data_IF_300646391952
#
_entry.id   IF_300646391952
#
_cell.length_a   1.000
_cell.length_b   1.000
_cell.length_c   1.000
_cell.angle_alpha   90.00
_cell.angle_beta   90.00
_cell.angle_gamma   90.00
#
_symmetry.space_group_name_H-M   'P 1'
#
loop_
_entity.id
_entity.type
_entity.pdbx_description
1 polymer ?
#
# COMPACT_ATOMS: atom_id res chain seq x y z
N UNK A 1 -3.68 -16.75 7.00
CA UNK A 1 -4.02 -15.61 7.90
C UNK A 1 -5.04 -15.48 8.27
N UNK A 2 -5.03 -15.39 9.84
CA UNK A 2 -5.98 -15.03 10.50
C UNK A 2 -6.71 -13.53 10.70
N UNK A 3 -7.81 -13.67 10.78
CA UNK A 3 -8.51 -12.05 11.18
C UNK A 3 -9.01 -12.09 12.59
N UNK A 4 -8.65 -11.77 13.42
CA UNK A 4 -9.34 -11.02 14.55
C UNK A 4 -10.58 -10.65 14.28
N UNK A 5 -11.98 -11.00 14.83
CA UNK A 5 -13.04 -9.70 14.87
C UNK A 5 -13.87 -9.15 13.09
N UNK A 6 -12.91 -10.38 12.53
CA UNK A 6 -13.58 -10.05 11.06
C UNK A 6 -14.71 -9.84 10.77
N UNK A 7 -15.73 -8.72 10.33
CA UNK A 7 -17.18 -8.57 10.05
C UNK A 7 -17.85 -10.09 8.70
N UNK A 8 -16.43 -10.31 7.64
CA UNK A 8 -17.13 -10.89 6.27
C UNK A 8 -16.21 -12.41 6.72
N UNK A 9 -14.97 -12.25 6.64
CA UNK A 9 -14.15 -13.19 7.15
C UNK A 9 -13.74 -13.37 7.78
N UNK A 10 -13.17 -14.83 8.64
CA UNK A 10 -12.13 -15.50 9.49
C UNK A 10 -10.93 -15.23 8.84
N UNK A 11 -10.35 -15.62 7.81
CA UNK A 11 -9.20 -15.37 7.32
C UNK A 11 -9.30 -16.14 6.43
N UNK A 12 -8.12 -16.18 5.46
CA UNK A 12 -7.47 -16.62 4.62
C UNK A 12 -6.08 -17.32 4.10
N UNK A 13 -6.03 -18.61 3.15
CA UNK A 13 -4.95 -19.04 2.81
C UNK A 13 -4.52 -19.04 1.34
N UNK A 14 -3.36 -18.71 1.12
CA UNK A 14 -2.93 -18.16 -0.56
C UNK A 14 -1.71 -19.45 -0.74
N UNK A 15 -2.04 -20.55 -1.62
CA UNK A 15 -1.10 -21.43 -2.15
C UNK A 15 -0.64 -21.31 -3.15
N UNK A 16 0.69 -21.44 -3.60
CA UNK A 16 0.76 -22.18 -5.26
C UNK A 16 0.62 -23.71 -5.62
N UNK A 17 -0.25 -23.78 -6.75
CA UNK A 17 -0.28 -25.23 -6.97
C UNK A 17 0.54 -25.49 -8.19
N UNK A 18 1.20 -26.08 -7.46
CA UNK A 18 2.70 -26.62 -9.08
C UNK A 18 1.63 -27.94 -10.04
N UNK A 19 1.47 -28.60 -9.66
CA UNK A 19 0.93 -29.03 -10.55
C UNK A 19 0.07 -28.70 -11.84
N UNK A 20 -0.59 -27.10 -11.67
CA UNK A 20 -1.76 -26.59 -12.26
C UNK A 20 -0.90 -25.10 -12.94
N UNK A 21 0.31 -24.98 -12.40
CA UNK A 21 0.70 -23.80 -12.10
C UNK A 21 -0.10 -22.84 -11.68
N UNK A 22 -0.66 -22.61 -11.01
CA UNK A 22 -1.68 -21.64 -10.62
C UNK A 22 -1.62 -21.42 -8.97
N UNK A 23 -2.32 -19.94 -8.85
CA UNK A 23 -2.14 -20.15 -7.29
C UNK A 23 -4.27 -20.13 -6.64
N UNK A 24 -4.08 -20.68 -5.83
CA UNK A 24 -5.37 -20.68 -5.15
C UNK A 24 -5.41 -20.13 -4.00
N UNK A 25 -6.23 -18.93 -4.11
CA UNK A 25 -6.90 -18.01 -2.71
C UNK A 25 -7.61 -18.71 -2.01
N UNK A 26 -8.23 -19.41 -0.67
CA UNK A 26 -9.26 -19.70 0.22
C UNK A 26 -9.90 -18.45 0.73
N UNK A 27 -10.96 -18.06 0.79
CA UNK A 27 -11.05 -17.73 2.06
C UNK A 27 -12.05 -18.03 2.67
N UNK A 28 -12.52 -17.84 4.10
CA UNK A 28 -12.98 -18.44 5.40
C UNK A 28 -14.12 -17.35 5.81
N UNK A 29 -15.23 -17.72 5.32
CA UNK A 29 -16.39 -16.66 5.65
C UNK A 29 -16.34 -16.20 6.99
N UNK A 30 -17.07 -15.62 7.65
CA UNK A 30 -18.08 -15.67 8.66
C UNK A 30 -19.25 -15.91 9.03
N UNK A 31 -19.89 -15.79 7.97
CA UNK A 31 -21.66 -15.79 7.55
C UNK A 31 -21.84 -17.48 7.73
N UNK A 32 -20.98 -18.02 6.60
CA UNK A 32 -20.99 -19.68 6.91
C UNK A 32 -19.39 -20.38 6.70
N UNK A 33 -19.48 -22.02 6.54
CA UNK A 33 -18.76 -22.90 6.59
C UNK A 33 -18.46 -23.02 5.42
N UNK A 34 -18.67 -22.45 4.27
CA UNK A 34 -18.10 -22.89 3.25
C UNK A 34 -17.33 -21.88 2.17
N UNK A 35 -15.67 -22.47 2.24
CA UNK A 35 -14.67 -21.45 2.09
C UNK A 35 -14.90 -21.49 0.53
N UNK A 36 -14.45 -20.05 0.20
CA UNK A 36 -14.88 -19.64 -1.11
C UNK A 36 -13.20 -19.65 -1.99
N UNK A 37 -12.96 -20.41 -2.77
CA UNK A 37 -11.68 -20.81 -3.45
C UNK A 37 -11.93 -20.03 -4.48
N UNK A 38 -11.18 -19.61 -4.84
CA UNK A 38 -10.35 -18.88 -6.13
C UNK A 38 -9.33 -19.07 -6.90
N UNK A 39 -8.96 -19.08 -7.93
CA UNK A 39 -8.06 -19.43 -8.78
C UNK A 39 -7.50 -18.98 -9.99
N UNK A 40 -6.00 -18.52 -9.88
CA UNK A 40 -5.18 -17.64 -10.75
C UNK A 40 -4.13 -17.82 -11.02
N UNK A 41 -3.35 -16.64 -11.94
CA UNK A 41 -1.87 -15.80 -12.50
C UNK A 41 -1.23 -15.10 -11.48
N UNK A 42 -0.16 -15.29 -11.28
CA UNK A 42 1.08 -13.67 -10.95
C UNK A 42 1.14 -13.47 -11.92
N UNK A 43 1.14 -12.58 -12.05
CA UNK A 43 2.15 -11.71 -13.22
C UNK A 43 3.36 -10.88 -12.58
N UNK A 44 4.55 -11.22 -12.93
CA UNK A 44 5.67 -10.86 -12.48
C UNK A 44 6.18 -9.50 -12.82
N UNK A 45 5.65 -9.53 -14.02
CA UNK A 45 6.33 -7.92 -14.80
C UNK A 45 5.33 -6.70 -14.39
N UNK A 46 3.71 -7.14 -13.85
CA UNK A 46 2.96 -6.03 -13.47
C UNK A 46 3.10 -6.09 -12.08
N UNK A 47 3.71 -7.14 -11.19
CA UNK A 47 3.47 -7.63 -9.79
C UNK A 47 2.21 -7.62 -9.37
N UNK A 48 1.27 -8.34 -10.62
CA UNK A 48 -0.20 -8.61 -10.10
C UNK A 48 -0.93 -10.00 -10.12
N UNK A 49 -1.39 -10.35 -8.55
CA UNK A 49 -1.63 -11.81 -8.18
C UNK A 49 -3.27 -11.13 -8.90
N UNK A 50 -4.36 -11.98 -9.68
CA UNK A 50 -5.64 -11.96 -10.47
C UNK A 50 -6.13 -13.52 -10.03
N UNK A 51 -6.70 -13.79 -9.27
CA UNK A 51 -7.92 -15.07 -9.05
C UNK A 51 -9.24 -14.51 -9.03
N UNK A 52 -9.63 -15.88 -9.46
CA UNK A 52 -10.94 -15.99 -10.09
C UNK A 52 -12.01 -16.88 -9.65
N UNK A 53 -13.25 -16.46 -9.51
CA UNK A 53 -14.08 -17.35 -8.91
C UNK A 53 -15.56 -17.47 -9.78
N UNK A 54 -16.50 -17.97 -9.69
CA UNK A 54 -17.74 -18.60 -10.40
C UNK A 54 -18.50 -18.64 -8.89
N UNK A 55 -18.95 -17.86 -8.52
CA UNK A 55 -20.38 -18.16 -7.73
C UNK A 55 -21.74 -19.02 -8.04
N UNK A 56 -21.97 -19.78 -7.96
CA UNK A 56 -23.20 -20.78 -8.45
C UNK A 56 -24.38 -19.99 -7.83
N UNK A 57 -24.68 -19.71 -6.96
CA UNK A 57 -25.59 -19.60 -6.41
C UNK A 57 -26.20 -18.21 -6.54
N UNK A 58 -25.21 -17.28 -6.50
CA UNK A 58 -25.51 -15.65 -7.28
C UNK A 58 -25.37 -15.39 -8.43
N UNK A 59 -24.98 -16.66 -9.09
CA UNK A 59 -24.56 -16.28 -10.49
C UNK A 59 -23.80 -15.22 -10.91
N UNK A 60 -22.20 -14.86 -9.99
CA UNK A 60 -21.75 -13.99 -10.27
C UNK A 60 -19.93 -14.56 -10.56
N UNK A 61 -19.41 -13.88 -11.48
CA UNK A 61 -18.14 -14.31 -11.73
C UNK A 61 -17.65 -13.02 -10.92
N UNK A 62 -16.45 -13.59 -9.66
CA UNK A 62 -15.92 -12.58 -8.99
C UNK A 62 -14.59 -12.68 -9.16
N UNK A 63 -13.37 -11.39 -8.89
CA UNK A 63 -12.33 -11.52 -9.18
C UNK A 63 -11.88 -10.15 -8.07
N UNK A 64 -10.44 -11.06 -7.82
CA UNK A 64 -9.83 -10.21 -6.37
C UNK A 64 -8.49 -10.40 -7.33
N UNK A 65 -7.67 -8.59 -7.22
CA UNK A 65 -6.75 -8.39 -8.27
C UNK A 65 -5.81 -7.85 -6.76
N UNK A 66 -4.86 -8.71 -6.59
CA UNK A 66 -3.85 -7.88 -5.77
C UNK A 66 -2.47 -7.76 -6.50
N UNK A 67 -2.31 -6.13 -6.29
CA UNK A 67 -1.32 -5.51 -7.13
C UNK A 67 -0.18 -5.26 -5.76
N UNK A 68 1.07 -5.28 -5.73
CA UNK A 68 2.41 -5.14 -5.51
C UNK A 68 2.87 -3.67 -5.91
N UNK A 69 2.34 -2.39 -5.63
CA UNK A 69 2.02 -1.24 -6.36
C UNK A 69 3.96 -0.85 -6.31
N UNK A 70 4.59 -1.48 -5.04
CA UNK A 70 5.87 -0.85 -4.51
C UNK A 70 6.08 -1.94 -3.39
N UNK A 71 7.10 -1.31 -2.46
CA UNK A 71 7.94 -2.34 -1.66
C UNK A 71 7.05 -1.97 -0.23
N UNK A 72 6.19 -0.84 -0.44
CA UNK A 72 5.80 -1.04 1.43
C UNK A 72 4.26 -0.86 1.00
N UNK A 73 3.85 -0.98 0.01
CA UNK A 73 2.27 -1.01 -0.04
C UNK A 73 1.88 -2.36 -1.28
N UNK A 74 0.72 -3.16 -1.20
CA UNK A 74 0.06 -3.69 -1.76
C UNK A 74 -1.75 -3.35 -1.74
N UNK A 75 -2.42 -3.15 -3.33
CA UNK A 75 -3.48 -2.95 -3.00
C UNK A 75 -4.36 -4.31 -3.33
N UNK A 76 -5.22 -4.26 -2.92
CA UNK A 76 -6.73 -5.73 -3.48
C UNK A 76 -7.56 -4.92 -3.65
N UNK A 77 -8.13 -5.35 -4.53
CA UNK A 77 -9.08 -5.00 -5.71
C UNK A 77 -10.33 -6.49 -5.49
N UNK A 78 -11.84 -6.12 -4.97
CA UNK A 78 -12.48 -7.08 -5.67
C UNK A 78 -13.37 -6.54 -6.44
N UNK A 79 -13.85 -7.32 -7.65
CA UNK A 79 -14.56 -6.94 -8.90
C UNK A 79 -15.59 -8.06 -8.54
N UNK A 80 -16.81 -7.71 -9.43
CA UNK A 80 -18.01 -9.08 -9.65
C UNK A 80 -18.24 -8.54 -11.34
N UNK A 81 -19.05 -9.33 -11.76
CA UNK A 81 -20.42 -8.91 -12.77
C UNK A 81 -21.02 -10.40 -12.74
N UNK A 82 -22.20 -9.91 -13.02
CA UNK A 82 -23.34 -11.52 -12.96
C UNK A 82 -22.41 -12.18 -14.72
N UNK A 83 -22.83 -13.79 -14.34
CA UNK A 83 -22.24 -14.75 -15.32
C UNK A 83 -22.94 -14.22 -16.44
N UNK A 84 -21.93 -14.65 -17.53
CA UNK A 84 -21.83 -13.78 -18.96
C UNK A 84 -21.96 -12.52 -19.38
N UNK A 85 -21.87 -11.44 -18.66
CA UNK A 85 -21.78 -10.24 -18.44
C UNK A 85 -19.93 -10.21 -19.07
N UNK A 86 -19.60 -9.07 -19.99
CA UNK A 86 -18.22 -8.93 -20.09
C UNK A 86 -17.76 -8.03 -19.45
N UNK A 87 -18.18 -7.03 -18.78
CA UNK A 87 -17.50 -5.80 -17.97
C UNK A 87 -17.81 -5.93 -16.25
N UNK A 88 -16.26 -5.81 -15.78
CA UNK A 88 -16.66 -6.10 -14.36
C UNK A 88 -17.10 -4.82 -13.35
N UNK A 89 -17.62 -5.36 -12.29
CA UNK A 89 -18.01 -3.79 -11.96
C UNK A 89 -16.87 -3.73 -10.39
N UNK A 90 -16.82 -2.62 -10.12
CA UNK A 90 -15.53 -2.85 -9.37
C UNK A 90 -16.70 -2.56 -7.57
N UNK A 91 -16.33 -3.62 -6.90
CA UNK A 91 -17.10 -2.88 -5.32
C UNK A 91 -16.33 -2.21 -4.51
N UNK A 92 -15.15 -2.89 -4.47
CA UNK A 92 -14.55 -1.94 -3.61
C UNK A 92 -12.92 -2.31 -3.48
N UNK A 93 -11.96 -1.51 -3.26
CA UNK A 93 -9.99 -1.53 -2.97
C UNK A 93 -9.78 -1.15 -1.60
N UNK A 94 -8.89 -1.94 -1.15
CA UNK A 94 -8.45 -1.45 0.03
C UNK A 94 -6.64 -1.88 -0.52
N UNK A 95 -6.13 -0.61 0.10
CA UNK A 95 -4.88 0.14 0.38
C UNK A 95 -4.30 -0.37 1.76
N UNK A 96 -3.16 -1.53 1.68
CA UNK A 96 -2.68 -1.53 2.65
C UNK A 96 -1.22 -1.39 2.73
N UNK A 97 -0.39 -0.45 3.82
CA UNK A 97 0.79 -0.05 3.80
C UNK A 97 1.74 -0.63 4.90
N UNK A 98 2.82 -0.95 4.78
CA UNK A 98 3.61 -1.10 6.12
C UNK A 98 3.40 -0.29 6.82
N UNK A 99 3.36 -1.02 8.33
CA UNK A 99 3.41 -0.42 9.49
C UNK A 99 4.38 0.88 9.71
N UNK A 100 4.75 2.41 9.96
CA UNK A 100 5.47 2.84 10.25
C UNK A 100 6.18 3.52 9.22
N UNK A 101 5.49 3.00 7.38
CA UNK A 101 5.88 3.79 6.05
C UNK A 101 4.21 4.41 6.12
N UNK A 102 5.13 6.03 5.45
CA UNK A 102 3.76 6.78 5.05
C UNK A 102 3.76 6.45 3.71
N UNK A 103 2.67 6.53 3.28
CA UNK A 103 1.54 6.33 2.07
C UNK A 103 2.63 7.85 1.24
N UNK A 104 2.53 8.40 1.92
CA UNK A 104 2.39 10.07 0.76
C UNK A 104 3.97 9.81 1.26
N UNK A 105 5.05 9.48 1.86
CA UNK A 105 6.53 9.52 0.95
C UNK A 105 6.06 9.11 -0.07
N UNK A 106 5.79 9.88 -1.10
CA UNK A 106 6.64 10.17 -2.70
C UNK A 106 7.81 10.45 -1.98
N UNK A 107 9.10 9.45 -1.87
CA UNK A 107 10.35 9.97 -2.42
C UNK A 107 10.50 10.41 -3.64
N UNK A 108 9.75 11.82 -3.65
CA UNK A 108 9.80 13.13 -4.72
C UNK A 108 11.91 13.25 -4.26
N UNK A 109 12.11 12.54 -5.71
CA UNK A 109 13.49 12.70 -5.53
C UNK A 109 13.80 14.27 -5.49
N UNK A 110 14.56 14.78 -4.26
CA UNK A 110 14.80 16.32 -3.89
C UNK A 110 15.10 15.52 -2.28
N UNK A 111 15.79 17.34 -1.52
CA UNK A 111 16.41 17.13 -0.18
C UNK A 111 15.34 17.19 0.38
N UNK A 112 14.92 16.41 1.78
CA UNK A 112 14.06 16.85 2.60
C UNK A 112 14.01 18.46 3.45
N UNK A 113 12.49 19.10 3.81
CA UNK A 113 12.38 19.92 4.44
C UNK A 113 12.70 20.07 5.81
N UNK A 114 14.07 20.97 6.13
CA UNK A 114 14.28 20.43 7.73
C UNK A 114 13.35 20.72 8.78
N UNK A 115 12.15 21.42 8.17
CA UNK A 115 10.83 22.14 9.00
C UNK A 115 10.15 21.08 9.11
N UNK A 116 9.52 20.71 8.07
CA UNK A 116 8.28 20.02 7.69
C UNK A 116 8.69 18.66 7.50
N UNK A 117 9.62 18.27 7.10
CA UNK A 117 9.78 16.67 6.45
C UNK A 117 9.17 16.59 5.30
N UNK A 118 8.78 17.62 4.59
CA UNK A 118 8.10 17.80 2.97
C UNK A 118 9.36 17.35 2.26
N UNK A 119 8.90 17.92 0.64
CA UNK A 119 9.70 18.05 -0.16
C UNK A 119 10.51 19.51 0.23
N UNK A 120 11.66 19.58 -0.11
CA UNK A 120 12.51 20.96 -0.11
C UNK A 120 12.73 21.90 -0.96
N UNK A 121 12.36 22.41 -1.32
CA UNK A 121 12.79 23.21 -2.79
C UNK A 121 13.11 24.25 -2.86
N UNK A 122 13.42 24.97 -1.72
CA UNK A 122 14.00 26.13 -1.54
C UNK A 122 15.35 26.10 -0.30
N UNK A 123 16.71 26.45 -1.22
CA UNK A 123 17.44 26.34 -0.17
C UNK A 123 17.93 27.35 1.01
N UNK A 124 18.43 27.07 1.67
CA UNK A 124 19.13 28.01 3.31
C UNK A 124 20.41 27.75 3.42
N UNK A 125 21.21 28.73 3.92
CA UNK A 125 22.28 28.43 4.33
C UNK A 125 22.69 28.70 5.73
N UNK A 126 22.89 27.68 6.73
CA UNK A 126 23.55 27.98 8.21
C UNK A 126 24.65 27.46 8.49
N UNK A 127 25.67 28.21 8.98
CA UNK A 127 27.11 27.73 9.71
C UNK A 127 27.69 26.95 8.30
N UNK A 128 27.46 27.86 6.95
CA UNK A 128 28.39 26.70 5.99
C UNK A 128 27.68 26.01 5.74
N UNK A 129 26.39 25.67 6.31
CA UNK A 129 26.08 24.01 5.58
C UNK A 129 24.78 24.66 4.67
N UNK A 130 24.82 23.85 3.66
CA UNK A 130 23.28 24.27 2.71
C UNK A 130 22.01 23.27 3.57
N UNK A 131 20.73 23.65 3.66
CA UNK A 131 19.67 23.51 4.26
C UNK A 131 18.49 23.35 2.91
N UNK A 132 17.18 22.93 3.02
CA UNK A 132 16.31 22.80 2.37
C UNK A 132 14.79 23.18 3.19
N UNK A 133 13.90 24.18 2.66
CA UNK A 133 12.47 24.01 3.15
C UNK A 133 12.02 24.00 2.21
N UNK A 134 10.61 23.69 2.34
CA UNK A 134 9.14 23.44 1.22
C UNK A 134 8.66 24.56 1.42
N UNK A 135 8.65 25.77 2.04
CA UNK A 135 8.09 27.23 1.71
C UNK A 135 8.34 28.11 2.54
N UNK A 136 8.35 29.71 2.13
CA UNK A 136 8.28 30.57 3.11
C UNK A 136 7.75 30.42 4.30
N UNK A 137 7.23 29.85 4.89
CA UNK A 137 6.66 29.77 5.96
C UNK A 137 7.88 29.12 6.82
N UNK A 138 7.97 27.94 6.13
CA UNK A 138 9.60 27.26 6.59
C UNK A 138 10.44 28.02 6.85
N UNK A 139 10.93 28.90 5.77
CA UNK A 139 12.27 29.54 5.97
C UNK A 139 12.56 30.29 6.86
N UNK A 140 11.42 30.95 7.14
CA UNK A 140 10.98 32.14 8.04
C UNK A 140 11.04 31.57 9.93
N UNK A 141 10.68 30.12 9.56
CA UNK A 141 10.62 29.47 11.29
C UNK A 141 11.61 29.45 11.18
N UNK A 142 12.45 28.71 10.31
CA UNK A 142 14.49 28.23 10.23
C UNK A 142 15.08 29.60 10.61
N UNK A 143 14.90 30.30 9.68
CA UNK A 143 15.42 31.69 10.46
C UNK A 143 15.06 32.13 11.79
N UNK A 144 14.14 32.24 12.56
CA UNK A 144 14.08 32.67 13.55
C UNK A 144 14.70 31.17 14.90
N UNK A 145 14.74 30.12 14.25
CA UNK A 145 14.91 29.24 15.43
C UNK A 145 16.27 28.35 14.54
N UNK A 146 16.97 28.64 13.94
CA UNK A 146 17.91 27.16 12.58
C UNK A 146 18.00 26.06 13.81
N UNK A 147 19.13 26.30 14.56
CA UNK A 147 19.33 25.27 15.79
C UNK A 147 18.29 24.21 15.87
N UNK A 148 17.53 24.50 16.26
CA UNK A 148 16.41 24.04 17.09
C UNK A 148 15.90 22.64 15.78
N UNK A 149 15.90 23.37 14.45
CA UNK A 149 15.33 22.49 13.07
C UNK A 149 16.25 21.50 13.04
N UNK A 150 17.50 22.21 12.84
CA UNK A 150 19.00 21.28 12.56
C UNK A 150 18.87 20.11 13.38
N UNK A 151 18.94 20.56 14.16
CA UNK A 151 19.12 19.17 15.61
C UNK A 151 17.95 18.34 15.15
N UNK A 152 16.79 18.11 15.08
CA UNK A 152 15.48 17.83 15.29
C UNK A 152 15.56 16.87 13.70
N UNK A 153 16.42 17.52 12.76
CA UNK A 153 16.33 16.88 11.70
C UNK A 153 17.47 15.86 11.06
N UNK A 154 18.67 16.27 12.51
CA UNK A 154 19.68 15.47 12.46
C UNK A 154 19.07 13.84 13.04
N UNK A 155 18.84 14.59 14.31
CA UNK A 155 18.20 12.98 14.95
C UNK A 155 16.92 12.51 14.46
N UNK A 156 16.26 13.09 13.53
CA UNK A 156 15.27 12.24 12.30
C UNK A 156 16.05 11.41 11.77
N UNK A 157 17.00 11.97 10.73
CA UNK A 157 18.17 11.47 10.18
C UNK A 157 18.85 10.15 10.22
N UNK A 158 19.31 10.23 11.73
CA UNK A 158 19.94 9.52 12.58
C UNK A 158 19.43 8.45 12.89
N UNK A 159 17.82 8.47 13.47
CA UNK A 159 17.16 6.99 13.65
C UNK A 159 16.62 6.56 12.27
N UNK A 160 16.71 7.29 10.82
CA UNK A 160 16.13 6.45 9.65
C UNK A 160 17.52 5.32 8.93
N UNK A 161 18.89 5.75 9.94
CA UNK A 161 19.62 5.31 9.09
C UNK A 161 20.01 3.79 10.19
N UNK A 162 19.45 4.13 10.98
CA UNK A 162 19.21 2.21 12.19
C UNK A 162 18.19 1.48 11.53
#
# INVERSE_FOLDING_TARGET
>A
MEIANGKHFRGGELRYLPDKQLYQLTLFPVADNVPRVYHGRYDEKTRTLTVERTDPVRKLDERITINLVDDIRFVYRYDYRPTGRKLYVRDFLVGATKEGQALAVERRKGPECVVSGGLGTIPVTYKGQTYYVCCTGCRDAFNENPEKYIKEFLERKAKEKQ
#
